data_IF_042374530487
#
_entry.id   IF_042374530487
#
_cell.length_a   1.000
_cell.length_b   1.000
_cell.length_c   1.000
_cell.angle_alpha   90.00
_cell.angle_beta   90.00
_cell.angle_gamma   90.00
#
_symmetry.space_group_name_H-M   'P 1'
#
loop_
_entity.id
_entity.type
_entity.pdbx_description
1 polymer ?
#
# COMPACT_ATOMS: atom_id res chain seq x y z
N UNK A 1 18.42 -1.81 -9.34
CA UNK A 1 17.81 -2.59 -8.73
C UNK A 1 18.10 -3.92 -9.66
N UNK A 2 18.42 -5.22 -9.16
CA UNK A 2 17.81 -6.76 -9.40
C UNK A 2 16.96 -7.13 -8.41
N UNK A 3 16.19 -7.98 -9.29
CA UNK A 3 15.28 -9.00 -8.87
C UNK A 3 15.64 -10.30 -9.24
N UNK A 4 15.36 -10.87 -8.25
CA UNK A 4 15.61 -12.55 -8.68
C UNK A 4 14.30 -13.52 -7.73
N UNK A 5 13.50 -14.00 -8.15
CA UNK A 5 12.79 -15.07 -7.34
C UNK A 5 13.86 -16.37 -7.07
N UNK A 6 13.82 -16.91 -5.70
CA UNK A 6 14.42 -17.96 -5.35
C UNK A 6 13.87 -19.17 -6.20
N UNK A 7 14.60 -20.10 -6.56
CA UNK A 7 14.31 -21.28 -7.42
C UNK A 7 14.45 -20.85 -8.78
N UNK A 8 14.98 -19.41 -9.58
CA UNK A 8 15.18 -19.50 -11.00
C UNK A 8 16.49 -19.51 -11.13
N UNK A 9 17.07 -19.65 -11.95
CA UNK A 9 18.63 -19.68 -12.51
C UNK A 9 19.03 -18.57 -13.00
N UNK A 10 18.02 -17.39 -13.47
CA UNK A 10 18.10 -16.30 -13.87
C UNK A 10 17.52 -14.91 -13.31
N UNK A 11 18.03 -13.57 -13.40
CA UNK A 11 17.49 -12.37 -12.76
C UNK A 11 16.51 -12.19 -13.67
N UNK A 12 15.31 -11.96 -12.71
CA UNK A 12 13.84 -11.53 -12.96
C UNK A 12 14.00 -10.27 -13.72
N UNK A 13 14.67 -9.39 -13.33
CA UNK A 13 14.45 -7.82 -13.74
C UNK A 13 15.87 -6.84 -13.56
N UNK A 14 16.36 -6.72 -14.09
CA UNK A 14 17.71 -5.23 -14.11
C UNK A 14 17.21 -4.23 -14.61
N UNK A 15 17.03 -3.50 -13.41
CA UNK A 15 16.73 -1.60 -13.96
C UNK A 15 17.86 -0.69 -13.41
N UNK A 16 18.52 0.17 -14.09
CA UNK A 16 19.01 1.19 -13.67
C UNK A 16 18.22 1.89 -13.24
N UNK A 17 17.82 2.91 -11.97
CA UNK A 17 17.00 3.86 -11.40
C UNK A 17 17.78 4.83 -11.34
N UNK A 18 17.06 6.13 -11.18
CA UNK A 18 17.25 7.35 -10.87
C UNK A 18 16.25 8.33 -10.51
N UNK A 19 16.59 8.86 -9.67
CA UNK A 19 15.53 9.82 -8.27
C UNK A 19 16.63 11.15 -8.31
N UNK A 20 15.75 12.06 -8.85
CA UNK A 20 15.93 13.50 -8.43
C UNK A 20 15.05 13.55 -7.42
N UNK A 21 15.60 14.32 -5.55
CA UNK A 21 14.92 14.67 -4.99
C UNK A 21 15.38 16.17 -4.81
N UNK A 22 14.12 16.91 -4.83
CA UNK A 22 14.42 18.42 -4.15
C UNK A 22 13.14 18.70 -2.79
N UNK A 23 14.66 19.48 -2.04
CA UNK A 23 13.63 19.54 -0.55
C UNK A 23 13.89 21.18 -0.37
N UNK A 24 12.45 21.76 0.19
CA UNK A 24 12.86 22.44 1.15
C UNK A 24 11.95 23.21 2.05
N UNK A 25 12.28 22.90 3.11
CA UNK A 25 11.34 23.26 4.80
C UNK A 25 10.70 21.77 4.40
N UNK A 26 9.21 21.69 4.64
CA UNK A 26 8.14 20.99 5.07
C UNK A 26 8.24 19.78 3.36
N UNK A 27 8.78 20.96 2.41
CA UNK A 27 8.57 20.25 1.26
C UNK A 27 9.41 18.78 0.37
N UNK A 28 8.49 18.23 -0.25
CA UNK A 28 9.90 17.48 -0.67
C UNK A 28 8.96 17.01 -2.21
N UNK A 29 9.95 16.75 -3.19
CA UNK A 29 9.90 16.41 -4.54
C UNK A 29 10.41 15.48 -5.05
N UNK A 30 10.14 14.33 -5.84
CA UNK A 30 10.76 13.63 -6.18
C UNK A 30 10.17 13.32 -7.63
N UNK A 31 11.62 13.16 -8.55
CA UNK A 31 10.94 12.74 -9.95
C UNK A 31 11.81 11.61 -10.00
N UNK A 32 11.42 10.03 -10.85
CA UNK A 32 12.18 9.17 -11.46
C UNK A 32 11.80 7.75 -10.37
N UNK A 33 12.42 7.40 -9.69
CA UNK A 33 11.47 6.05 -8.81
C UNK A 33 11.45 6.94 -7.23
N UNK A 34 10.25 6.76 -7.30
CA UNK A 34 9.69 7.91 -6.28
C UNK A 34 10.11 6.75 -4.70
N UNK A 35 9.52 7.45 -3.70
CA UNK A 35 9.31 6.22 -2.24
C UNK A 35 8.53 5.45 -2.73
N UNK A 36 9.37 3.87 -2.74
CA UNK A 36 8.41 2.77 -2.57
C UNK A 36 7.18 2.63 -1.74
N UNK A 37 6.07 1.44 -1.94
CA UNK A 37 4.84 1.82 -1.37
C UNK A 37 4.71 1.90 -0.07
N UNK A 38 5.44 1.30 1.14
CA UNK A 38 5.02 1.12 2.58
C UNK A 38 5.01 2.94 2.91
N UNK A 39 5.73 3.81 1.88
CA UNK A 39 5.63 4.90 2.29
C UNK A 39 4.37 6.12 2.06
N UNK A 40 3.79 5.48 1.87
CA UNK A 40 2.91 6.54 1.12
C UNK A 40 2.15 6.28 2.42
N UNK A 41 1.19 5.60 3.08
CA UNK A 41 0.50 5.68 4.22
C UNK A 41 -1.20 5.41 4.37
N UNK A 42 -0.72 4.98 3.06
CA UNK A 42 -2.63 3.71 2.55
C UNK A 42 -2.85 3.03 3.96
N UNK A 43 -4.22 2.40 4.25
CA UNK A 43 -5.07 1.65 4.83
C UNK A 43 -4.22 0.50 3.45
N UNK A 44 -4.62 -0.97 3.85
CA UNK A 44 -4.15 -1.97 3.02
C UNK A 44 -5.41 -2.57 2.43
N UNK A 45 -6.70 -2.44 2.57
CA UNK A 45 -7.87 -2.43 1.60
C UNK A 45 -7.81 -1.62 0.33
N UNK A 46 -7.11 -0.27 0.22
CA UNK A 46 -6.64 0.30 -0.61
C UNK A 46 -5.53 0.57 -1.54
N UNK A 47 -4.01 -0.11 -0.24
CA UNK A 47 -2.60 -0.68 -1.11
C UNK A 47 -1.91 -1.44 -0.29
N UNK A 48 -1.63 -2.64 -0.94
CA UNK A 48 -1.75 -3.87 -0.27
C UNK A 48 -0.19 -4.14 0.00
N UNK A 49 0.07 -4.84 0.99
CA UNK A 49 1.37 -4.75 1.91
C UNK A 49 2.48 -5.55 0.86
N UNK A 50 1.67 -6.45 0.08
CA UNK A 50 2.75 -7.38 -0.38
C UNK A 50 3.37 -6.75 -2.28
N UNK A 51 3.08 -5.34 -2.19
CA UNK A 51 3.52 -4.50 -3.27
C UNK A 51 5.18 -4.28 -2.85
N UNK A 52 5.51 -4.74 -1.43
CA UNK A 52 6.93 -4.40 -0.95
C UNK A 52 7.74 -5.49 -1.78
N UNK A 53 7.03 -6.70 -2.08
CA UNK A 53 7.87 -7.68 -3.03
C UNK A 53 7.13 -7.60 -4.60
N UNK A 54 5.46 -7.74 -4.66
CA UNK A 54 5.66 -7.77 -6.02
C UNK A 54 5.84 -6.74 -7.31
N UNK A 55 5.57 -5.44 -6.43
CA UNK A 55 5.81 -3.99 -7.68
C UNK A 55 6.30 -2.68 -6.38
N UNK A 56 7.72 -3.16 -6.60
CA UNK A 56 8.94 -2.47 -5.59
C UNK A 56 9.01 -0.88 -5.80
N UNK A 57 9.32 -1.42 -7.36
CA UNK A 57 9.61 0.05 -8.21
C UNK A 57 8.32 0.89 -8.58
N UNK A 58 8.42 1.82 -8.03
CA UNK A 58 7.12 3.00 -8.57
C UNK A 58 8.44 3.82 -9.45
N UNK A 59 7.73 4.61 -10.35
CA UNK A 59 8.35 5.32 -11.39
C UNK A 59 7.01 6.67 -12.00
N UNK A 60 7.74 7.83 -11.03
CA UNK A 60 7.24 8.86 -11.92
C UNK A 60 7.73 10.05 -10.78
N UNK A 61 6.23 11.15 -10.45
CA UNK A 61 6.81 12.20 -9.59
C UNK A 61 5.86 11.85 -8.42
N UNK A 62 6.65 12.53 -7.39
CA UNK A 62 5.89 12.41 -5.79
C UNK A 62 6.17 13.77 -4.87
N UNK A 63 5.04 13.90 -4.53
CA UNK A 63 5.57 15.47 -3.85
C UNK A 63 4.43 15.06 -2.28
N UNK A 64 5.27 15.18 -1.61
CA UNK A 64 5.25 15.14 -0.42
C UNK A 64 5.59 16.88 1.03
N UNK A 65 4.20 16.95 1.74
CA UNK A 65 3.66 17.95 2.66
C UNK A 65 4.40 16.95 4.00
N UNK A 66 5.58 17.76 4.72
CA UNK A 66 5.23 17.60 6.42
C UNK A 66 5.60 18.66 6.70
N UNK A 67 4.63 18.63 8.10
CA UNK A 67 4.56 19.70 8.99
C UNK A 67 4.47 19.21 10.33
N UNK A 68 4.33 19.49 11.40
CA UNK A 68 4.25 18.73 12.96
C UNK A 68 1.89 18.81 12.76
N UNK A 69 1.71 19.34 12.14
CA UNK A 69 -0.04 19.07 12.27
C UNK A 69 -0.20 18.22 10.89
N UNK A 70 0.34 18.15 9.71
CA UNK A 70 -0.23 17.71 8.29
C UNK A 70 1.21 17.01 7.66
N UNK A 71 0.32 15.84 7.14
CA UNK A 71 0.59 15.26 6.09
C UNK A 71 0.61 14.71 5.01
N UNK A 72 1.07 15.25 4.02
CA UNK A 72 0.55 14.98 2.74
C UNK A 72 1.33 13.98 1.56
N UNK A 73 1.40 13.33 1.24
CA UNK A 73 1.95 12.36 0.29
C UNK A 73 0.99 12.08 -1.22
N UNK A 74 0.91 12.82 -2.31
CA UNK A 74 0.69 12.82 -3.64
C UNK A 74 1.33 12.74 -4.42
N UNK A 75 1.27 10.98 -5.93
CA UNK A 75 2.19 10.80 -6.44
C UNK A 75 1.31 10.45 -7.83
N UNK A 76 2.42 9.82 -8.93
CA UNK A 76 1.80 9.43 -10.11
C UNK A 76 2.90 8.24 -10.48
N UNK A 77 2.46 6.98 -10.69
CA UNK A 77 3.39 6.13 -11.04
C UNK A 77 2.72 5.52 -12.20
N UNK A 78 4.15 5.61 -12.96
CA UNK A 78 3.70 5.00 -14.75
C UNK A 78 4.32 3.46 -14.82
N UNK A 79 3.12 2.29 -14.62
CA UNK A 79 3.56 1.47 -14.50
C UNK A 79 3.86 0.93 -15.50
N UNK A 80 3.35 1.47 -16.34
CA UNK A 80 3.54 1.31 -17.70
C UNK A 80 3.20 1.80 -19.04
N UNK A 81 4.32 2.25 -19.37
CA UNK A 81 4.27 3.50 -20.71
C UNK A 81 3.89 2.75 -22.23
N UNK A 82 2.79 3.14 -22.97
CA UNK A 82 2.46 3.19 -24.26
C UNK A 82 3.14 3.68 -25.02
N UNK A 83 3.25 3.18 -26.20
CA UNK A 83 3.99 3.43 -27.65
C UNK A 83 3.41 3.52 -28.75
N UNK A 84 3.27 4.29 -29.81
CA UNK A 84 2.42 3.65 -31.11
C UNK A 84 2.54 2.04 -31.53
N UNK A 85 1.48 1.77 -31.63
CA UNK A 85 1.52 0.57 -32.15
C UNK A 85 1.50 -0.54 -31.15
N UNK A 86 1.64 -0.25 -29.58
CA UNK A 86 1.93 -1.34 -28.80
C UNK A 86 0.52 -1.93 -28.73
N UNK A 87 1.21 -3.53 -28.30
CA UNK A 87 -0.19 -4.44 -28.21
C UNK A 87 -1.14 -4.61 -26.63
N UNK A 88 -0.76 -3.73 -26.08
CA UNK A 88 -1.27 -3.45 -24.53
C UNK A 88 -1.88 -2.28 -24.42
N UNK A 89 -2.17 -1.49 -23.34
CA UNK A 89 -2.65 -0.32 -22.63
C UNK A 89 -1.68 0.09 -21.60
N UNK A 90 -1.40 1.31 -22.10
CA UNK A 90 -0.97 2.13 -21.01
C UNK A 90 -1.51 2.02 -19.28
N UNK A 91 -0.61 1.65 -18.78
CA UNK A 91 -1.13 2.11 -17.05
C UNK A 91 -0.52 2.60 -16.22
N UNK A 92 -1.39 3.26 -15.64
CA UNK A 92 -0.87 4.70 -14.91
C UNK A 92 -1.41 4.52 -13.19
N UNK A 93 -1.12 4.37 -12.33
CA UNK A 93 -1.83 5.11 -11.26
C UNK A 93 -1.35 6.29 -10.82
N UNK A 94 -2.09 6.53 -9.33
CA UNK A 94 -1.85 7.69 -8.89
C UNK A 94 -2.49 7.81 -7.67
N UNK A 95 -2.24 8.90 -6.87
CA UNK A 95 -2.86 9.10 -5.13
C UNK A 95 -2.80 9.98 -4.39
N UNK A 96 -3.66 9.70 -3.22
CA UNK A 96 -3.17 11.30 -2.42
C UNK A 96 -3.25 10.85 -0.99
N UNK A 97 -2.46 10.86 -0.13
CA UNK A 97 -2.76 10.27 1.69
C UNK A 97 -2.79 11.86 1.93
N UNK A 98 -3.62 11.68 2.80
CA UNK A 98 -3.75 13.42 4.05
C UNK A 98 -3.60 12.83 5.19
N UNK A 99 -2.79 12.93 6.30
CA UNK A 99 -3.51 12.92 7.43
C UNK A 99 -3.28 14.61 8.59
N UNK A 100 -4.10 14.34 9.53
CA UNK A 100 -3.60 15.48 10.18
C UNK A 100 -3.91 15.68 11.80
N UNK A 101 -3.18 15.28 12.35
CA UNK A 101 -2.74 15.08 13.84
C UNK A 101 -3.89 16.80 14.39
N UNK A 102 -4.47 16.61 14.79
CA UNK A 102 -6.03 17.08 15.48
C UNK A 102 -5.85 17.39 17.05
N UNK A 103 -5.49 15.91 17.76
CA UNK A 103 -4.79 16.27 19.11
C UNK A 103 -3.50 15.19 19.58
N UNK A 104 -2.76 16.19 20.48
CA UNK A 104 -1.56 15.52 20.72
C UNK A 104 -1.10 16.28 22.15
N UNK A 105 -1.32 15.38 22.96
CA UNK A 105 -0.41 15.70 24.14
C UNK A 105 0.73 15.03 25.06
N UNK A 106 1.36 15.60 26.45
CA UNK A 106 1.85 14.92 26.86
C UNK A 106 2.01 13.57 27.51
N UNK A 107 0.60 13.58 27.91
CA UNK A 107 0.33 12.75 28.44
C UNK A 107 0.33 11.36 27.48
N UNK A 108 0.48 11.62 26.27
CA UNK A 108 0.56 10.58 25.45
C UNK A 108 -0.29 10.34 24.18
N UNK A 109 -1.80 11.27 24.59
CA UNK A 109 -1.85 11.13 23.51
C UNK A 109 -2.20 11.20 22.37
N UNK A 110 -2.46 10.95 20.94
CA UNK A 110 -2.52 11.37 19.74
C UNK A 110 -3.73 11.05 18.90
N UNK A 111 -4.77 12.12 18.44
CA UNK A 111 -5.62 11.69 17.13
C UNK A 111 -5.05 12.10 15.58
N UNK A 112 -5.29 11.61 15.04
CA UNK A 112 -5.24 11.98 13.72
C UNK A 112 -6.51 11.60 13.20
N UNK A 113 -6.51 12.40 11.76
CA UNK A 113 -7.85 12.52 11.46
C UNK A 113 -7.32 12.17 9.75
N UNK A 114 -8.20 11.44 8.58
CA UNK A 114 -7.13 10.92 7.41
C UNK A 114 -8.65 11.29 6.69
N UNK A 115 -8.74 12.45 6.51
CA UNK A 115 -10.26 12.91 5.62
C UNK A 115 -10.05 12.83 3.96
N UNK A 116 -8.75 12.42 3.54
CA UNK A 116 -8.90 11.75 2.52
C UNK A 116 -7.63 10.55 2.22
N UNK A 117 -7.77 9.56 1.94
CA UNK A 117 -6.93 8.75 0.97
C UNK A 117 -7.92 8.39 -0.45
N UNK A 118 -6.89 8.72 -1.67
CA UNK A 118 -7.52 8.76 -2.90
C UNK A 118 -6.35 7.79 -3.65
N UNK A 119 -6.80 6.78 -4.27
CA UNK A 119 -6.41 6.11 -4.98
C UNK A 119 -7.28 6.04 -6.92
N UNK A 120 -6.32 5.96 -7.49
CA UNK A 120 -6.79 6.25 -9.03
C UNK A 120 -6.04 5.17 -9.61
N UNK A 121 -6.49 4.63 -10.76
CA UNK A 121 -5.84 3.66 -11.97
C UNK A 121 -6.58 3.92 -13.02
N UNK A 122 -5.82 4.15 -14.08
CA UNK A 122 -6.02 3.83 -15.56
C UNK A 122 -5.53 3.35 -16.27
N UNK A 123 -6.48 2.43 -16.85
CA UNK A 123 -5.92 1.67 -17.88
C UNK A 123 -6.34 1.94 -19.06
N UNK A 124 -5.60 2.15 -19.84
CA UNK A 124 -6.19 3.14 -21.84
C UNK A 124 -4.94 3.36 -22.28
N UNK A 125 -5.48 3.93 -23.71
CA UNK A 125 -4.08 4.22 -24.72
C UNK A 125 -5.01 4.80 -25.69
N UNK A 126 -4.73 5.55 -27.10
CA UNK A 126 -5.17 5.47 -27.99
C UNK A 126 -3.59 5.27 -28.85
N UNK A 127 -3.01 4.89 -28.26
CA UNK A 127 -1.30 4.46 -29.55
C UNK A 127 -1.42 2.99 -29.50
N UNK A 128 -2.53 1.91 -28.93
CA UNK A 128 -2.27 0.68 -29.17
C UNK A 128 -2.84 0.01 -30.15
N UNK A 129 -2.63 -1.33 -30.81
CA UNK A 129 -3.51 -2.15 -31.89
C UNK A 129 -4.92 -2.93 -31.07
N UNK A 130 -5.06 -2.69 -30.02
CA UNK A 130 -5.77 -3.90 -29.03
C UNK A 130 -7.34 -2.90 -29.07
N UNK A 131 -8.40 -3.54 -29.12
CA UNK A 131 -9.91 -3.32 -28.98
C UNK A 131 -9.96 -3.87 -27.34
N UNK A 132 -9.45 -3.41 -26.32
CA UNK A 132 -9.74 -3.15 -25.17
C UNK A 132 -10.62 -2.20 -24.52
N UNK A 133 -11.42 -2.56 -23.99
CA UNK A 133 -11.89 -0.89 -22.91
C UNK A 133 -10.83 -0.67 -22.14
N UNK A 134 -11.25 0.67 -22.19
CA UNK A 134 -10.53 1.81 -21.49
C UNK A 134 -11.15 1.71 -19.85
N UNK A 135 -10.12 1.51 -18.75
CA UNK A 135 -10.46 1.77 -17.18
C UNK A 135 -10.28 2.83 -16.39
N UNK A 136 -10.79 3.23 -15.53
CA UNK A 136 -10.73 4.24 -14.88
C UNK A 136 -11.48 4.22 -13.53
N UNK A 137 -10.63 3.80 -12.93
CA UNK A 137 -11.37 3.02 -11.12
C UNK A 137 -10.76 3.87 -9.60
N UNK A 138 -11.69 4.10 -9.05
CA UNK A 138 -11.16 5.07 -8.09
C UNK A 138 -11.67 4.35 -6.80
N UNK A 139 -10.72 4.64 -5.75
CA UNK A 139 -10.73 4.22 -4.37
C UNK A 139 -10.38 4.95 -3.13
N UNK A 140 -11.44 5.65 -2.79
CA UNK A 140 -11.69 6.86 -1.82
C UNK A 140 -11.33 5.93 0.12
N UNK A 141 -10.80 6.37 0.95
CA UNK A 141 -10.86 6.30 2.38
C UNK A 141 -10.90 7.54 3.35
N UNK A 142 -11.89 7.71 4.42
CA UNK A 142 -11.50 8.47 5.08
C UNK A 142 -11.70 7.99 6.72
N UNK A 143 -10.98 7.89 7.58
CA UNK A 143 -11.24 8.05 8.97
C UNK A 143 -10.22 8.55 10.44
N UNK A 144 -10.03 7.82 11.25
CA UNK A 144 -9.77 8.62 12.72
C UNK A 144 -8.81 7.68 12.62
N UNK A 145 -7.68 7.49 13.68
CA UNK A 145 -6.47 6.98 14.39
C UNK A 145 -6.40 7.74 15.84
N UNK A 146 -6.16 6.79 16.75
CA UNK A 146 -6.04 7.31 18.25
C UNK A 146 -5.34 6.17 18.49
N UNK A 147 -3.95 6.69 19.02
CA UNK A 147 -2.74 6.36 19.45
C UNK A 147 -2.47 6.74 21.27
N UNK A 148 -2.35 5.77 21.92
CA UNK A 148 -2.03 6.11 23.43
C UNK A 148 -0.85 5.75 23.85
N UNK A 149 0.49 6.45 23.61
CA UNK A 149 1.42 5.76 23.97
C UNK A 149 1.32 5.63 25.91
N UNK A 150 1.94 4.12 26.27
CA UNK A 150 1.86 4.30 27.53
C UNK A 150 3.27 4.23 28.29
N UNK A 151 3.54 4.20 29.46
CA UNK A 151 4.76 3.91 30.19
C UNK A 151 5.21 2.49 30.91
N UNK A 152 4.64 1.81 30.41
CA UNK A 152 4.41 0.33 30.93
C UNK A 152 5.70 -0.80 30.46
N UNK A 153 6.38 -1.26 31.36
CA UNK A 153 7.36 -2.06 30.78
C UNK A 153 7.42 -2.87 29.31
N UNK A 154 5.85 -3.40 29.80
CA UNK A 154 6.08 -4.68 28.46
C UNK A 154 4.60 -3.98 27.18
N UNK A 155 3.76 -3.38 27.83
CA UNK A 155 2.90 -2.36 26.87
C UNK A 155 3.08 -1.21 26.32
N UNK A 156 3.45 -0.91 25.29
CA UNK A 156 4.29 0.16 24.81
C UNK A 156 3.05 1.41 24.25
N UNK A 157 2.13 0.70 23.73
CA UNK A 157 0.75 1.63 22.90
C UNK A 157 0.04 1.21 22.79
N UNK A 158 -1.24 1.66 22.88
CA UNK A 158 -2.70 1.12 22.66
C UNK A 158 -3.08 1.90 21.36
N UNK A 159 -3.71 1.77 20.48
CA UNK A 159 -3.99 2.13 18.98
C UNK A 159 -5.79 1.97 18.65
N UNK A 160 -6.28 2.43 18.06
CA UNK A 160 -7.01 1.93 17.52
C UNK A 160 -7.98 2.89 15.69
N UNK A 161 -7.89 2.46 14.75
CA UNK A 161 -7.94 3.19 13.66
C UNK A 161 -9.49 2.71 12.98
N UNK A 162 -10.00 3.81 12.65
CA UNK A 162 -11.48 3.26 11.77
C UNK A 162 -11.61 4.10 10.77
N UNK A 163 -11.92 3.43 9.60
CA UNK A 163 -12.18 4.16 7.88
C UNK A 163 -13.43 3.28 7.39
N UNK A 164 -13.77 4.56 6.64
CA UNK A 164 -15.08 4.22 5.80
C UNK A 164 -14.36 4.23 4.45
N UNK A 165 -14.44 3.38 3.40
CA UNK A 165 -13.92 3.29 2.06
C UNK A 165 -14.76 3.04 1.30
N UNK A 166 -14.36 3.75 -0.38
CA UNK A 166 -15.45 4.15 -1.26
C UNK A 166 -14.83 3.13 -2.52
N UNK A 167 -15.72 2.40 -3.47
CA UNK A 167 -14.76 2.25 -4.74
C UNK A 167 -15.76 2.75 -5.90
N UNK A 168 -15.44 3.65 -7.11
CA UNK A 168 -16.34 3.57 -8.03
C UNK A 168 -15.42 3.48 -9.48
N UNK A 169 -16.09 2.49 -10.42
CA UNK A 169 -15.63 2.47 -11.45
C UNK A 169 -16.37 3.54 -12.34
N UNK A 170 -15.44 4.82 -12.83
CA UNK A 170 -15.70 5.32 -14.19
C UNK A 170 -15.11 5.31 -15.52
N UNK A 171 -15.25 4.27 -15.64
CA UNK A 171 -15.15 3.62 -16.98
C UNK A 171 -15.82 3.85 -17.98
N UNK A 172 -15.50 4.19 -19.18
CA UNK A 172 -16.66 4.24 -20.22
C UNK A 172 -17.06 2.76 -20.44
N UNK A 173 -17.34 1.87 -20.40
CA UNK A 173 -17.52 0.56 -20.45
C UNK A 173 -17.39 -0.22 -19.11
N UNK A 174 -18.46 -0.36 -18.66
CA UNK A 174 -18.42 -1.32 -17.30
C UNK A 174 -18.08 -2.76 -17.67
N UNK A 175 -16.69 -3.37 -17.21
CA UNK A 175 -16.40 -4.61 -17.25
C UNK A 175 -16.42 -5.46 -16.07
N UNK A 176 -16.66 -4.63 -14.73
CA UNK A 176 -16.27 -5.04 -13.44
C UNK A 176 -18.04 -5.58 -13.28
N UNK A 177 -17.93 -6.77 -12.05
CA UNK A 177 -19.18 -7.06 -11.75
C UNK A 177 -19.61 -6.62 -10.74
N UNK A 178 -19.31 -5.26 -10.70
CA UNK A 178 -19.77 -3.56 -9.21
C UNK A 178 -19.21 -2.86 -10.02
N UNK A 179 -19.64 -1.41 -9.82
CA UNK A 179 -19.03 0.01 -10.62
C UNK A 179 -19.10 0.54 -9.25
N UNK A 180 -19.40 0.09 -8.53
CA UNK A 180 -19.30 0.70 -6.88
C UNK A 180 -19.40 0.20 -5.33
N UNK A 181 -18.70 0.26 -4.75
CA UNK A 181 -18.90 -0.57 -3.50
C UNK A 181 -18.25 0.31 -2.41
N UNK A 182 -18.25 -0.41 -1.08
CA UNK A 182 -18.38 0.66 -0.04
C UNK A 182 -17.96 -0.34 1.10
N UNK A 183 -16.42 0.04 2.29
CA UNK A 183 -16.12 -1.19 3.09
C UNK A 183 -16.04 0.08 4.65
N UNK A 184 -16.03 -0.75 5.68
CA UNK A 184 -15.76 -0.79 6.92
C UNK A 184 -14.36 -1.50 7.03
N UNK A 185 -13.58 -0.74 7.85
CA UNK A 185 -12.52 -1.06 8.06
C UNK A 185 -12.04 -0.29 9.31
N UNK A 186 -12.31 -1.45 10.80
CA UNK A 186 -11.95 -1.07 11.77
C UNK A 186 -10.36 -2.04 12.31
N UNK A 187 -9.66 -1.37 13.27
CA UNK A 187 -8.25 -1.96 13.96
C UNK A 187 -7.85 -1.28 15.29
N UNK A 188 -7.88 -2.33 16.13
CA UNK A 188 -7.84 -2.28 17.63
C UNK A 188 -5.97 -2.76 17.56
N UNK A 189 -5.23 -2.48 18.37
CA UNK A 189 -3.75 -3.42 18.63
C UNK A 189 -3.01 -2.77 20.16
N UNK A 190 -2.54 -3.24 20.03
CA UNK A 190 -1.55 -3.50 21.12
C UNK A 190 0.04 -3.40 20.92
N UNK A 191 0.82 -2.13 21.18
CA UNK A 191 2.17 -2.42 20.73
C UNK A 191 3.01 -2.80 22.03
N UNK A 192 3.53 -4.00 21.71
CA UNK A 192 4.51 -3.95 23.21
C UNK A 192 5.69 -4.55 22.96
N UNK A 193 6.22 -4.81 24.02
CA UNK A 193 8.26 -5.05 23.99
C UNK A 193 8.75 -6.40 22.79
N UNK A 194 7.80 -7.24 22.81
CA UNK A 194 7.94 -8.48 22.27
C UNK A 194 7.13 -8.42 20.91
N UNK A 195 6.32 -7.94 20.44
CA UNK A 195 5.11 -7.95 18.98
C UNK A 195 4.15 -7.05 19.02
N UNK A 196 4.07 -6.72 17.96
CA UNK A 196 2.66 -5.44 17.73
C UNK A 196 1.30 -6.95 17.81
N UNK A 197 0.52 -6.99 18.36
CA UNK A 197 -0.75 -7.51 18.10
C UNK A 197 -1.90 -6.87 17.46
N UNK A 198 -2.47 -6.91 16.31
CA UNK A 198 -3.94 -6.20 15.74
C UNK A 198 -4.67 -6.83 15.66
N UNK A 199 -5.86 -6.00 15.81
CA UNK A 199 -6.90 -7.27 15.74
C UNK A 199 -8.05 -6.48 14.61
N UNK A 200 -8.19 -6.79 13.39
CA UNK A 200 -9.09 -6.30 12.57
C UNK A 200 -10.26 -6.52 12.18
N UNK A 201 -11.10 -5.57 11.27
CA UNK A 201 -12.23 -5.96 11.64
C UNK A 201 -13.25 -5.90 10.06
N UNK A 202 -12.87 -6.19 8.82
CA UNK A 202 -13.45 -5.80 7.38
C UNK A 202 -14.34 -5.98 7.14
N UNK A 203 -15.63 -5.36 6.83
CA UNK A 203 -17.35 -5.41 5.93
C UNK A 203 -16.87 -4.52 4.80
N UNK A 204 -16.83 -5.55 3.87
CA UNK A 204 -17.30 -4.74 2.51
C UNK A 204 -18.32 -5.16 1.64
N UNK A 205 -18.73 -4.27 0.97
CA UNK A 205 -19.71 -4.42 0.12
C UNK A 205 -19.33 -4.14 -1.29
N UNK A 206 -19.52 -4.56 -2.32
CA UNK A 206 -18.94 -4.68 -3.83
C UNK A 206 -17.38 -3.99 -3.89
N UNK A 207 -16.84 -4.05 -2.79
CA UNK A 207 -15.67 -3.02 -3.05
C UNK A 207 -14.29 -4.00 -3.81
N UNK A 208 -13.83 -3.02 -4.47
CA UNK A 208 -12.51 -3.36 -5.56
C UNK A 208 -11.53 -2.12 -5.76
N UNK A 209 -10.32 -2.70 -5.31
CA UNK A 209 -9.33 -2.18 -5.08
C UNK A 209 -8.03 -2.93 -5.54
N UNK A 210 -7.61 -2.18 -7.30
CA UNK A 210 -6.93 -3.52 -8.05
C UNK A 210 -5.38 -3.19 -7.32
N UNK A 211 -4.93 -2.05 -6.79
CA UNK A 211 -3.45 -2.25 -5.73
C UNK A 211 -3.86 -2.17 -4.18
N UNK A 212 -5.10 -2.25 -4.07
CA UNK A 212 -5.48 -2.67 -2.91
C UNK A 212 -5.37 -4.26 -1.92
N UNK A 213 -5.60 -4.70 -0.93
CA UNK A 213 -5.26 -6.08 -0.48
C UNK A 213 -6.02 -6.94 -1.01
N UNK A 214 -6.03 -7.91 -2.24
CA UNK A 214 -6.62 -9.21 -2.34
C UNK A 214 -7.59 -10.03 -1.36
N UNK A 215 -7.46 -9.67 -0.54
CA UNK A 215 -8.07 -10.60 0.46
C UNK A 215 -9.55 -9.89 1.00
N UNK A 216 -9.34 -8.54 0.53
CA UNK A 216 -10.27 -7.39 1.10
C UNK A 216 -11.22 -7.37 -0.17
N UNK A 217 -10.84 -7.49 -1.40
CA UNK A 217 -11.80 -7.40 -2.68
C UNK A 217 -12.90 -7.85 -2.51
N UNK A 218 -14.03 -8.01 -3.26
CA UNK A 218 -15.37 -8.92 -3.71
C UNK A 218 -14.81 -9.35 -5.02
N UNK A 219 -13.81 -9.10 -5.40
CA UNK A 219 -13.76 -10.46 -6.75
C UNK A 219 -12.41 -11.16 -6.56
N UNK A 220 -12.68 -12.41 -7.16
CA UNK A 220 -11.55 -13.45 -7.34
C UNK A 220 -10.36 -13.14 -8.05
N UNK A 221 -9.41 -13.27 -6.97
CA UNK A 221 -7.76 -12.90 -7.75
C UNK A 221 -7.31 -14.28 -7.81
N UNK A 222 -7.77 -15.32 -7.81
CA UNK A 222 -7.34 -16.67 -8.31
C UNK A 222 -7.53 -17.16 -9.70
N UNK A 223 -6.02 -17.90 -10.84
CA UNK A 223 -6.66 -18.44 -11.95
C UNK A 223 -7.26 -19.68 -11.68
N UNK A 224 -7.97 -20.36 -10.71
CA UNK A 224 -8.97 -21.34 -10.79
C UNK A 224 -10.46 -21.05 -10.78
N UNK A 225 -10.48 -19.91 -10.31
CA UNK A 225 -11.72 -19.43 -10.10
C UNK A 225 -11.85 -17.76 -10.61
N UNK A 226 -11.60 -17.30 -11.90
CA UNK A 226 -11.46 -15.75 -12.25
C UNK A 226 -12.63 -14.87 -12.25
N UNK A 227 -14.05 -15.68 -12.30
CA UNK A 227 -14.96 -15.49 -12.36
C UNK A 227 -16.06 -14.62 -11.24
N UNK A 228 -15.42 -15.44 -9.89
CA UNK A 228 -15.95 -15.38 -8.31
C UNK A 228 -15.78 -14.92 -7.99
N UNK A 229 -17.04 -13.92 -7.43
CA UNK A 229 -17.64 -12.67 -7.43
C UNK A 229 -17.77 -12.47 -5.50
N UNK A 230 -17.62 -12.28 -4.58
CA UNK A 230 -18.28 -11.90 -3.27
C UNK A 230 -18.94 -10.82 -3.07
N UNK A 231 -19.97 -10.61 -3.70
CA UNK A 231 -20.59 -9.23 -3.35
C UNK A 231 -20.20 -8.75 -1.42
N UNK A 232 -20.52 -9.57 -0.34
CA UNK A 232 -20.69 -9.10 0.76
C UNK A 232 -19.25 -10.22 1.10
N UNK A 233 -18.26 -9.45 1.90
CA UNK A 233 -17.24 -9.77 2.39
C UNK A 233 -17.08 -9.60 3.74
N UNK A 234 -16.82 -10.20 4.60
CA UNK A 234 -16.67 -9.81 6.31
C UNK A 234 -15.64 -10.94 7.01
N UNK A 235 -14.93 -10.39 7.21
CA UNK A 235 -13.81 -10.63 7.85
C UNK A 235 -13.28 -10.46 9.44
N UNK A 236 -12.74 -11.38 10.37
CA UNK A 236 -11.83 -11.11 11.02
C UNK A 236 -10.26 -11.43 11.41
N UNK A 237 -9.62 -10.46 11.29
CA UNK A 237 -8.08 -10.87 10.61
C UNK A 237 -7.14 -10.69 12.06
N UNK A 238 -6.54 -11.41 13.15
CA UNK A 238 -5.34 -10.88 14.04
C UNK A 238 -4.21 -10.96 13.32
N UNK A 239 -3.50 -10.45 13.73
CA UNK A 239 -2.19 -9.62 12.93
C UNK A 239 -1.36 -9.42 14.36
N UNK A 240 -0.17 -10.68 14.22
CA UNK A 240 1.15 -10.98 14.68
C UNK A 240 2.12 -10.62 14.15
N UNK A 241 3.11 -8.89 14.62
CA UNK A 241 3.85 -8.44 13.75
C UNK A 241 5.33 -8.22 14.09
N UNK A 242 6.38 -8.53 14.14
CA UNK A 242 7.59 -8.52 15.32
C UNK A 242 8.65 -7.74 13.90
N UNK A 243 9.70 -7.11 14.50
CA UNK A 243 10.74 -6.68 14.08
C UNK A 243 11.92 -6.96 14.98
N UNK A 244 12.87 -7.89 14.58
CA UNK A 244 13.79 -8.69 14.42
C UNK A 244 15.24 -8.14 14.35
N UNK A 245 15.99 -6.89 14.94
CA UNK A 245 16.98 -6.21 15.00
C UNK A 245 17.91 -7.30 14.89
N UNK A 246 18.87 -7.54 13.93
CA UNK A 246 19.72 -8.79 13.49
C UNK A 246 21.34 -7.60 13.96
N UNK A 247 22.74 -8.46 14.12
CA UNK A 247 23.71 -7.43 14.07
C UNK A 247 24.24 -7.33 12.76
N UNK A 248 24.83 -6.28 12.27
CA UNK A 248 25.16 -5.99 11.11
C UNK A 248 23.79 -5.29 9.82
N UNK A 249 23.02 -4.07 10.59
CA UNK A 249 22.15 -3.79 10.10
C UNK A 249 21.10 -4.58 9.24
N UNK A 250 20.47 -5.51 9.65
CA UNK A 250 19.84 -6.40 9.12
C UNK A 250 18.73 -6.61 10.15
N UNK A 251 17.53 -6.67 9.22
CA UNK A 251 16.16 -6.42 10.05
C UNK A 251 15.08 -7.66 9.24
N UNK A 252 14.64 -8.64 10.49
CA UNK A 252 13.89 -9.80 10.69
C UNK A 252 12.73 -9.18 10.59
N UNK A 253 11.67 -9.23 9.81
CA UNK A 253 10.33 -8.90 9.83
C UNK A 253 9.41 -10.28 9.96
N UNK A 254 8.51 -10.29 10.61
CA UNK A 254 7.65 -11.65 10.61
C UNK A 254 6.17 -11.05 10.48
N UNK A 255 5.44 -11.62 9.68
CA UNK A 255 4.02 -11.51 10.05
C UNK A 255 3.08 -12.75 9.81
N UNK A 256 2.27 -12.76 10.91
CA UNK A 256 1.13 -13.90 11.11
C UNK A 256 0.01 -13.57 11.04
N UNK A 257 -1.31 -14.10 9.68
CA UNK A 257 -2.25 -13.23 10.22
C UNK A 257 -3.16 -14.11 10.18
N UNK A 258 -3.70 -14.97 11.22
CA UNK A 258 -4.53 -15.77 10.81
C UNK A 258 -6.00 -15.08 10.66
N UNK A 259 -7.43 -15.29 9.94
CA UNK A 259 -8.62 -15.03 9.79
C UNK A 259 -9.77 -15.44 10.03
N UNK A 260 -10.73 -15.20 9.89
CA UNK A 260 -12.07 -16.13 10.07
C UNK A 260 -12.73 -15.22 9.21
N UNK A 261 -13.18 -15.87 8.13
CA UNK A 261 -14.24 -15.28 6.94
C UNK A 261 -15.75 -15.83 7.61
N UNK A 262 -16.92 -14.70 7.64
CA UNK A 262 -17.78 -15.38 8.43
C UNK A 262 -18.43 -15.45 6.95
N UNK A 263 -18.44 -15.17 5.88
CA UNK A 263 -18.94 -15.29 4.74
C UNK A 263 -19.76 -16.94 4.41
N UNK A 264 -17.90 -17.31 4.26
CA UNK A 264 -17.96 -18.72 3.67
C UNK A 264 -17.39 -19.80 5.40
N UNK A 265 -17.52 -19.30 6.91
CA UNK A 265 -17.28 -19.69 7.95
C UNK A 265 -15.96 -21.00 8.08
N UNK A 266 -15.20 -20.37 7.79
CA UNK A 266 -13.64 -20.97 7.37
C UNK A 266 -12.78 -20.23 8.02
N UNK A 267 -11.27 -20.69 8.69
CA UNK A 267 -10.42 -20.25 8.82
C UNK A 267 -8.83 -20.04 7.87
N UNK A 268 -8.92 -19.61 7.59
CA UNK A 268 -7.62 -19.19 7.08
C UNK A 268 -6.13 -18.29 7.34
N UNK A 269 -4.65 -18.57 6.70
CA UNK A 269 -3.98 -17.70 7.43
C UNK A 269 -3.09 -17.44 5.90
N UNK A 270 -2.09 -16.01 6.63
CA UNK A 270 -0.96 -15.75 6.00
C UNK A 270 0.10 -16.03 6.69
N UNK A 271 1.28 -15.86 5.78
CA UNK A 271 2.68 -16.04 6.81
C UNK A 271 3.22 -15.33 6.02
N UNK A 272 4.45 -14.45 6.74
CA UNK A 272 5.45 -13.47 5.93
C UNK A 272 6.61 -13.31 6.06
N UNK A 273 7.76 -13.40 6.14
CA UNK A 273 9.26 -13.40 6.62
C UNK A 273 10.20 -12.62 6.01
N UNK A 274 10.56 -11.26 6.20
CA UNK A 274 11.54 -10.23 5.29
C UNK A 274 12.11 -10.16 6.31
N UNK A 275 13.41 -10.22 4.87
CA UNK A 275 14.52 -10.41 5.68
C UNK A 275 15.46 -8.79 4.77
N UNK A 276 15.57 -7.78 5.23
CA UNK A 276 16.07 -6.05 5.15
C UNK A 276 17.46 -6.27 5.42
N UNK A 277 18.34 -5.62 4.70
CA UNK A 277 19.41 -5.65 4.66
C UNK A 277 19.83 -3.74 3.85
N UNK A 278 20.12 -3.13 4.94
CA UNK A 278 20.71 -1.74 4.21
C UNK A 278 21.65 -1.19 4.64
N UNK A 279 22.85 -1.56 3.31
CA UNK A 279 23.96 -0.45 3.65
C UNK A 279 24.46 0.21 2.42
N UNK A 280 25.02 1.44 2.83
CA UNK A 280 25.81 1.77 2.03
C UNK A 280 27.00 1.81 1.60
N UNK A 281 27.54 1.29 -0.05
CA UNK A 281 28.91 1.06 -0.05
C UNK A 281 29.44 1.97 -1.16
N UNK A 282 30.35 3.22 -0.58
CA UNK A 282 31.31 4.20 -1.71
C UNK A 282 31.86 2.68 -3.26
N UNK A 283 31.05 2.92 -3.97
CA UNK A 283 31.82 2.41 -5.14
C UNK A 283 32.98 2.96 -5.78
N UNK A 284 33.04 3.97 -5.98
CA UNK A 284 33.75 5.31 -6.43
C UNK A 284 33.55 6.43 -6.14
N UNK A 285 35.00 7.42 -6.45
CA UNK A 285 34.78 8.89 -6.47
C UNK A 285 34.60 9.18 -7.78
N UNK A 286 34.08 9.91 -8.57
CA UNK A 286 34.41 10.89 -10.09
C UNK A 286 34.74 11.92 -9.83
N UNK A 287 36.23 11.54 -10.32
CA UNK A 287 36.92 13.48 -10.16
C UNK A 287 36.14 14.19 -11.48
N UNK A 288 36.08 15.53 -11.41
CA UNK A 288 36.12 16.29 -12.09
C UNK A 288 37.39 16.13 -13.51
N UNK A 289 37.13 16.33 -14.70
CA UNK A 289 38.00 16.57 -15.35
C UNK A 289 38.10 18.19 -15.61
N UNK A 290 39.15 18.52 -15.45
CA UNK A 290 39.85 19.75 -15.32
C UNK A 290 39.91 20.32 -16.62
#
# INVERSE_FOLDING_TARGET
FLYKDYGTPRLRQVRPLFTVKYQNGPHRLLFGNIEGHLHHGYIEPLFDFERVMLNRLEEGMQYKLQTSRLQLDAWVDWQRQQYRFSNFQEEVAGGLTTEFTAYQDSAGWRLGVVPLQFLAIHRGGQLDTIKAPLQTLFNFAAGLRVRRKLTWDFVRALHFDGYLTRFTDYSFEEILPYNQGTGLYLNAGVDTRLSNVQLSYWSGKGFIAPQGGKLYQSISSTVNNPAYTERHRELLILRLFSDFHLPGDVVLTTRFEPFYDFTNRQVEFSFGAYLNFNQEFLLTTLRRAD
#
